data_IF_773589077898
#
_entry.id   IF_773589077898
#
_cell.length_a   1.000
_cell.length_b   1.000
_cell.length_c   1.000
_cell.angle_alpha   90.00
_cell.angle_beta   90.00
_cell.angle_gamma   90.00
#
_symmetry.space_group_name_H-M   'P 1'
#
loop_
_entity.id
_entity.type
_entity.pdbx_description
1 polymer ?
#
# COMPACT_ATOMS: atom_id res chain seq x y z
N UNK A 1 17.03 6.59 10.39
CA UNK A 1 17.39 5.83 9.31
C UNK A 1 18.63 4.95 9.33
N UNK A 2 18.23 3.70 9.75
CA UNK A 2 19.60 3.03 9.98
C UNK A 2 19.97 2.20 8.10
N UNK A 3 19.41 2.22 7.12
CA UNK A 3 19.54 2.48 5.85
C UNK A 3 18.58 3.31 4.88
N UNK A 4 19.67 4.44 4.44
CA UNK A 4 18.80 5.16 3.97
C UNK A 4 18.55 5.17 2.07
N UNK A 5 19.57 3.72 1.55
CA UNK A 5 18.92 3.69 0.30
C UNK A 5 17.54 2.71 0.08
N UNK A 6 17.62 1.70 0.91
CA UNK A 6 16.40 1.04 1.14
C UNK A 6 15.37 1.61 1.61
N UNK A 7 15.53 2.77 2.64
CA UNK A 7 14.14 3.77 3.22
C UNK A 7 13.58 4.43 1.58
N UNK A 8 14.40 4.91 0.63
CA UNK A 8 14.02 5.95 -0.73
C UNK A 8 13.11 4.64 -1.13
N UNK A 9 14.07 3.50 -1.05
CA UNK A 9 12.98 2.16 -2.44
C UNK A 9 11.66 1.95 -1.56
N UNK A 10 11.53 2.03 -0.67
CA UNK A 10 10.34 2.09 0.30
C UNK A 10 9.19 2.60 -0.17
N UNK A 11 9.64 3.79 0.03
CA UNK A 11 9.39 5.47 0.01
C UNK A 11 8.19 5.73 -1.14
N UNK A 12 9.39 5.24 -2.24
CA UNK A 12 9.36 5.63 -3.83
C UNK A 12 8.31 4.47 -4.22
N UNK A 13 8.63 3.43 -3.94
CA UNK A 13 7.16 2.30 -4.28
C UNK A 13 6.11 2.64 -3.58
N UNK A 14 5.80 2.97 -2.35
CA UNK A 14 4.63 3.79 -1.69
C UNK A 14 3.84 4.41 -2.26
N UNK A 15 4.76 5.75 -3.08
CA UNK A 15 4.57 6.83 -4.10
C UNK A 15 3.33 5.77 -4.86
N UNK A 16 4.18 4.71 -5.76
CA UNK A 16 3.61 4.32 -6.90
C UNK A 16 2.62 3.21 -6.70
N UNK A 17 2.57 2.52 -5.42
CA UNK A 17 1.04 2.42 -4.76
C UNK A 17 0.25 2.84 -4.93
N UNK A 18 0.14 4.09 -3.78
CA UNK A 18 -0.59 5.26 -3.68
C UNK A 18 -1.25 5.21 -5.02
N UNK A 19 -0.56 6.31 -5.84
CA UNK A 19 -0.91 6.35 -7.17
C UNK A 19 -1.51 5.63 -7.98
N UNK A 20 -1.54 4.50 -8.13
CA UNK A 20 -2.07 3.14 -8.50
C UNK A 20 -3.31 3.04 -7.81
N UNK A 21 -3.41 2.98 -6.54
CA UNK A 21 -4.76 2.96 -6.01
C UNK A 21 -5.32 4.25 -6.17
N UNK A 22 -5.23 5.35 -6.47
CA UNK A 22 -6.00 6.49 -6.77
C UNK A 22 -6.47 6.34 -8.07
N UNK A 23 -5.72 5.87 -8.89
CA UNK A 23 -5.69 5.57 -10.53
C UNK A 23 -7.35 4.29 -10.57
N UNK A 24 -7.33 3.57 -9.61
CA UNK A 24 -8.30 2.56 -9.31
C UNK A 24 -9.56 2.93 -8.87
N UNK A 25 -9.20 3.91 -7.78
CA UNK A 25 -10.20 5.03 -7.28
C UNK A 25 -11.41 5.70 -8.01
N UNK A 26 -10.21 6.25 -9.14
CA UNK A 26 -11.32 6.94 -10.27
C UNK A 26 -11.63 6.05 -11.45
N UNK A 27 -11.21 4.85 -11.70
CA UNK A 27 -12.15 4.20 -12.81
C UNK A 27 -12.96 3.68 -12.03
N UNK A 28 -13.64 3.10 -10.91
CA UNK A 28 -14.61 2.88 -10.23
C UNK A 28 -15.39 4.04 -9.96
N UNK A 29 -15.37 5.03 -9.21
CA UNK A 29 -15.69 6.30 -9.13
C UNK A 29 -16.56 7.12 -10.50
N UNK A 30 -17.79 6.56 -10.40
CA UNK A 30 -18.58 7.11 -11.08
C UNK A 30 -18.93 8.31 -11.09
N UNK A 31 -19.05 9.11 -9.95
CA UNK A 31 -18.85 10.78 -9.56
C UNK A 31 -17.65 10.70 -8.97
N UNK A 32 -17.44 12.41 -8.67
CA UNK A 32 -16.05 12.87 -8.28
C UNK A 32 -16.41 12.38 -6.45
N UNK A 33 -17.74 12.45 -6.42
CA UNK A 33 -17.93 12.64 -4.81
C UNK A 33 -18.16 11.12 -4.42
N UNK A 34 -18.45 10.31 -5.21
CA UNK A 34 -18.46 8.58 -4.95
C UNK A 34 -17.10 8.00 -4.90
N UNK A 35 -16.27 9.13 -5.93
CA UNK A 35 -14.51 8.30 -5.65
C UNK A 35 -13.87 8.78 -4.48
N UNK A 36 -14.02 9.81 -4.19
CA UNK A 36 -14.07 10.63 -2.57
C UNK A 36 -14.44 9.79 -1.50
N UNK A 37 -15.12 9.53 -1.72
CA UNK A 37 -15.96 8.56 -0.36
C UNK A 37 -15.50 7.21 -0.71
N UNK A 38 -14.92 6.62 -1.43
CA UNK A 38 -14.44 5.38 -1.49
C UNK A 38 -13.00 5.64 -1.36
N UNK A 39 -12.32 6.85 -1.70
CA UNK A 39 -10.52 6.79 -1.20
C UNK A 39 -10.17 7.30 -0.13
N UNK A 40 -11.61 7.71 0.74
CA UNK A 40 -11.59 8.14 2.59
C UNK A 40 -11.47 7.04 3.28
N UNK A 41 -13.00 5.90 2.59
CA UNK A 41 -13.15 5.00 3.28
C UNK A 41 -12.11 3.93 3.64
N UNK A 42 -11.51 3.50 1.69
CA UNK A 42 -10.25 2.72 1.83
C UNK A 42 -9.19 2.82 2.74
N UNK A 43 -8.68 4.24 2.79
CA UNK A 43 -7.13 4.92 3.04
C UNK A 43 -7.56 4.42 4.81
N UNK A 44 -8.92 4.76 5.59
CA UNK A 44 -8.99 4.73 6.72
C UNK A 44 -8.83 3.01 7.25
N UNK A 45 -9.60 2.35 5.99
CA UNK A 45 -9.40 0.73 6.80
C UNK A 45 -7.54 0.20 6.78
N UNK A 46 -7.14 0.99 5.38
CA UNK A 46 -5.88 0.19 4.87
C UNK A 46 -5.02 1.18 6.23
N UNK A 47 -5.05 2.52 6.47
CA UNK A 47 -4.58 3.01 7.64
C UNK A 47 -4.01 2.27 9.33
N UNK A 48 -5.78 1.75 9.47
CA UNK A 48 -6.02 1.29 10.64
C UNK A 48 -5.10 -0.40 10.46
N UNK A 49 -5.54 -0.86 9.99
CA UNK A 49 -5.03 -2.54 9.34
C UNK A 49 -3.31 -2.69 8.72
N UNK A 50 -3.13 -1.74 8.34
CA UNK A 50 -1.63 -1.72 7.64
C UNK A 50 -0.35 -1.06 8.80
N UNK A 51 -0.84 -0.43 10.18
CA UNK A 51 0.15 -1.08 11.29
C UNK A 51 0.02 0.86 11.58
N UNK A 52 -0.19 2.01 10.97
CA UNK A 52 0.13 3.27 10.64
C UNK A 52 0.02 3.69 11.83
N UNK A 53 -1.31 3.60 12.68
CA UNK A 53 -1.72 3.94 13.84
C UNK A 53 -1.26 3.43 15.04
N UNK A 54 -1.41 1.63 15.10
CA UNK A 54 -1.09 0.84 15.92
C UNK A 54 -0.10 -0.24 15.35
N UNK A 55 1.26 -0.38 15.57
CA UNK A 55 2.21 -1.17 15.40
C UNK A 55 1.33 -2.83 14.88
N UNK A 56 1.41 -3.35 13.81
CA UNK A 56 1.31 -4.55 13.32
C UNK A 56 1.41 -5.62 14.22
N UNK A 57 2.43 -5.65 15.39
CA UNK A 57 3.26 -6.78 15.98
C UNK A 57 2.38 -6.86 17.11
N UNK A 58 1.51 -5.92 17.93
CA UNK A 58 0.69 -5.67 18.61
C UNK A 58 -1.08 -5.73 18.66
N UNK A 59 -1.37 -6.58 17.21
CA UNK A 59 -2.49 -7.19 16.68
C UNK A 59 -2.64 -8.48 17.35
N UNK A 60 -3.62 -8.92 17.49
CA UNK A 60 -3.82 -10.57 17.82
C UNK A 60 -2.98 -11.66 16.58
N UNK A 61 -3.08 -12.58 16.95
CA UNK A 61 -2.16 -13.45 15.86
C UNK A 61 -2.46 -13.69 14.22
N UNK A 62 -4.00 -13.42 14.61
CA UNK A 62 -5.00 -13.96 13.50
C UNK A 62 -5.11 -12.75 12.44
N UNK A 63 -5.13 -11.38 12.74
CA UNK A 63 -5.45 -10.73 12.43
C UNK A 63 -4.06 -10.01 11.95
N UNK A 64 -2.54 -10.01 12.42
CA UNK A 64 -1.54 -10.43 12.04
C UNK A 64 -0.92 -10.91 10.67
N UNK A 65 -2.00 -12.32 10.61
CA UNK A 65 -1.55 -13.03 9.26
C UNK A 65 -2.45 -12.43 8.44
N UNK A 66 -3.77 -12.07 8.65
CA UNK A 66 -4.85 -10.97 7.36
C UNK A 66 -4.44 -9.86 7.13
N UNK A 67 -3.71 -9.26 7.61
CA UNK A 67 -3.00 -8.20 7.56
C UNK A 67 -2.00 -7.95 6.28
N UNK A 68 -1.40 -8.97 5.57
CA UNK A 68 -0.39 -9.23 4.36
C UNK A 68 -1.45 -8.60 3.17
N UNK A 69 -2.58 -9.04 3.17
CA UNK A 69 -3.04 -8.50 2.11
C UNK A 69 -3.62 -7.23 2.10
N UNK A 70 -2.95 -6.36 2.87
CA UNK A 70 -3.38 -4.88 3.55
C UNK A 70 -2.10 -4.08 2.56
N UNK A 71 -2.08 -3.57 1.34
CA UNK A 71 -0.97 -2.88 0.67
C UNK A 71 -0.04 -2.02 1.83
N UNK A 72 -0.57 -1.28 2.65
CA UNK A 72 0.35 -0.40 3.42
C UNK A 72 0.96 -0.82 4.36
N UNK A 73 0.74 -2.32 4.84
CA UNK A 73 1.35 -2.76 6.04
C UNK A 73 3.19 -2.53 5.39
N UNK A 74 2.75 -3.27 3.86
CA UNK A 74 4.17 -3.69 3.34
C UNK A 74 4.68 -2.38 3.63
N UNK A 75 4.30 -1.14 2.61
CA UNK A 75 5.10 0.06 3.14
C UNK A 75 5.69 0.30 4.55
N UNK A 76 4.87 0.26 5.77
CA UNK A 76 4.88 0.56 7.10
C UNK A 76 5.80 -0.06 7.57
N UNK A 77 5.59 -1.70 7.38
CA UNK A 77 6.70 -2.30 7.96
C UNK A 77 8.04 -2.26 7.29
N UNK A 78 8.24 -1.96 5.87
CA UNK A 78 9.50 -1.46 5.35
C UNK A 78 10.54 -0.54 5.55
N UNK A 79 9.20 0.84 6.43
CA UNK A 79 9.75 2.19 6.49
C UNK A 79 10.31 2.25 8.14
N UNK A 80 10.21 0.79 9.24
CA UNK A 80 9.99 0.67 10.37
C UNK A 80 11.58 0.14 10.10
N UNK A 81 11.57 -1.01 9.59
CA UNK A 81 12.70 -1.73 9.31
C UNK A 81 13.67 -0.94 8.42
N UNK A 82 13.73 0.06 7.75
CA UNK A 82 15.00 1.00 7.49
C UNK A 82 15.10 1.96 8.44
N UNK A 83 14.11 2.52 9.52
CA UNK A 83 14.40 3.60 9.92
C UNK A 83 14.98 3.04 11.34
N UNK A 84 14.63 2.61 12.22
CA UNK A 84 14.78 2.33 13.65
C UNK A 84 15.23 0.89 14.00
N UNK A 85 14.68 -0.08 12.88
CA UNK A 85 14.37 -1.86 13.59
C UNK A 85 15.78 -2.15 12.97
N UNK A 86 17.13 -1.56 12.48
CA UNK A 86 18.15 -1.99 11.88
C UNK A 86 18.45 -3.09 11.66
N UNK A 87 17.43 -3.44 10.54
CA UNK A 87 17.19 -4.85 9.58
C UNK A 87 18.24 -4.23 8.28
N UNK A 88 18.63 -5.48 7.68
CA UNK A 88 19.09 -5.33 6.08
C UNK A 88 18.84 -5.19 5.16
N UNK A 89 18.69 -4.94 3.99
CA UNK A 89 18.73 -5.01 2.66
C UNK A 89 17.42 -5.85 2.20
N UNK A 90 17.76 -6.80 2.11
CA UNK A 90 16.29 -8.11 2.46
C UNK A 90 15.24 -7.86 2.73
N UNK A 91 15.01 -6.81 3.76
CA UNK A 91 13.65 -6.52 4.56
C UNK A 91 12.72 -4.99 3.54
N UNK A 92 13.89 -4.62 3.06
CA UNK A 92 13.29 -3.43 1.97
C UNK A 92 13.27 -4.16 0.75
N UNK A 93 13.71 -4.70 0.54
CA UNK A 93 13.38 -5.70 -1.20
C UNK A 93 11.79 -6.38 -0.77
N UNK A 94 11.84 -7.53 -0.04
CA UNK A 94 10.08 -8.06 0.27
C UNK A 94 9.14 -6.72 0.25
N UNK A 95 9.52 -5.81 0.78
CA UNK A 95 8.51 -4.60 1.35
C UNK A 95 8.19 -3.67 -0.15
N UNK A 96 9.15 -3.44 -1.40
CA UNK A 96 9.31 -3.17 -2.45
C UNK A 96 8.65 -4.02 -3.31
N UNK A 97 8.98 -5.64 -3.53
CA UNK A 97 8.08 -6.49 -4.06
C UNK A 97 6.68 -6.73 -3.89
N UNK A 98 6.29 -6.41 -2.78
CA UNK A 98 5.01 -6.41 -2.28
C UNK A 98 4.20 -5.61 -2.77
N UNK A 99 4.90 -3.93 -2.63
CA UNK A 99 4.43 -2.59 -3.11
C UNK A 99 4.25 -2.94 -4.91
N UNK A 100 5.00 -3.06 -5.02
CA UNK A 100 4.98 -3.21 -6.57
C UNK A 100 3.81 -3.94 -7.02
N UNK A 101 3.75 -5.69 -6.65
CA UNK A 101 2.74 -6.41 -6.74
C UNK A 101 1.38 -5.62 -6.86
N UNK A 102 1.02 -5.44 -5.91
CA UNK A 102 0.14 -4.62 -5.59
C UNK A 102 -0.40 -3.29 -6.58
N UNK A 103 0.71 -2.47 -6.83
CA UNK A 103 0.49 -1.42 -7.26
C UNK A 103 0.55 -2.13 -8.65
N UNK A 104 0.66 -2.94 -9.53
CA UNK A 104 0.58 -3.62 -10.65
C UNK A 104 -0.53 -4.11 -10.83
N UNK A 105 -1.19 -4.77 -9.64
CA UNK A 105 -2.68 -5.18 -9.84
C UNK A 105 -3.62 -3.91 -9.97
N UNK A 106 -3.63 -3.02 -8.89
CA UNK A 106 -4.66 -2.09 -8.98
C UNK A 106 -4.18 -1.17 -10.45
N UNK A 107 -3.00 -0.91 -10.98
CA UNK A 107 -3.08 -0.37 -12.35
C UNK A 107 -3.88 -1.06 -13.71
N UNK A 108 -3.74 -2.48 -13.48
CA UNK A 108 -4.15 -3.78 -14.71
C UNK A 108 -5.66 -3.20 -14.52
N UNK A 109 -6.37 -3.17 -12.78
CA UNK A 109 -7.35 -3.48 -12.83
C UNK A 109 -8.42 -1.76 -13.00
N UNK A 110 -7.36 -0.94 -12.90
CA UNK A 110 -8.08 0.24 -13.21
C UNK A 110 -7.68 0.75 -14.90
N UNK A 111 -6.77 -0.03 -15.74
CA UNK A 111 -6.83 0.17 -17.31
C UNK A 111 -7.57 -0.75 -17.33
N UNK A 112 -7.78 -2.07 -17.25
CA UNK A 112 -9.01 -2.84 -17.84
C UNK A 112 -10.49 -1.92 -17.67
N UNK A 113 -10.96 -1.67 -16.38
CA UNK A 113 -12.38 -0.91 -15.88
C UNK A 113 -11.76 0.37 -17.18
N UNK A 114 -11.51 1.19 -17.28
CA UNK A 114 -11.48 2.34 -18.47
C UNK A 114 -11.33 1.89 -19.69
N UNK A 115 -10.71 0.51 -20.23
CA UNK A 115 -10.68 0.29 -21.17
C UNK A 115 -11.85 -0.41 -21.92
N UNK A 116 -13.23 -1.00 -20.47
CA UNK A 116 -14.42 -1.36 -21.26
C UNK A 116 -15.50 -0.33 -20.77
N UNK A 117 -15.24 1.03 -20.64
CA UNK A 117 -16.04 2.11 -20.66
C UNK A 117 -15.95 2.65 -22.19
N UNK A 118 -14.73 3.11 -22.76
CA UNK A 118 -14.48 3.12 -24.37
C UNK A 118 -14.96 2.33 -25.11
N UNK A 119 -15.33 1.39 -25.17
CA UNK A 119 -15.82 0.49 -25.86
C UNK A 119 -17.41 0.27 -25.47
#
# INVERSE_FOLDING_TARGET
>A
ITNPLGFLGVAVCFALLTASFGLLVAAFGKTPEAARGIAVFATLIMVMLGGAWVPSFLFPDWVQRSTVVVPTRWAIDGLDAMTWRGQGMEAAGMAIAAQLGFALVFALLAVSKFKREQQ
#
